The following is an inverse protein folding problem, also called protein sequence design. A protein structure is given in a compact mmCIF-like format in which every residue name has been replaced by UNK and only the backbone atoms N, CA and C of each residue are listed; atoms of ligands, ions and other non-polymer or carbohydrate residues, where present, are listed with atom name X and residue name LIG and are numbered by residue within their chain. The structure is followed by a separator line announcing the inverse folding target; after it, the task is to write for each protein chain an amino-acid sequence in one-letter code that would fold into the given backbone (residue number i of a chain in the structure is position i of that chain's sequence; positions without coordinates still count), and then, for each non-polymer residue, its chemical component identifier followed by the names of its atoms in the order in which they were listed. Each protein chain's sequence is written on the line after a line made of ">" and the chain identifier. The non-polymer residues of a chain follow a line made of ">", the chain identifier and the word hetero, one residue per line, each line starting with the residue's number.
data_IF_673987398333
#
_entry.id   IF_673987398333
#
_cell.length_a   1.000
_cell.length_b   1.000
_cell.length_c   1.000
_cell.angle_alpha   90.00
_cell.angle_beta   90.00
_cell.angle_gamma   90.00
#
_symmetry.space_group_name_H-M   'P 1'
#
loop_
_entity.id
_entity.type
_entity.pdbx_description
1 polymer ?
#
# COMPACT_ATOMS: atom_id res chain seq x y z
N UNK A 1 4.84 18.52 0.48
CA UNK A 1 5.52 17.33 -0.55
C UNK A 1 4.38 16.45 -0.55
N UNK A 2 3.32 16.36 -1.98
CA UNK A 2 2.33 16.18 -2.57
C UNK A 2 2.55 14.67 -1.94
N UNK A 3 1.56 13.88 -1.49
CA UNK A 3 0.82 12.54 -1.28
C UNK A 3 0.75 12.08 -2.56
N UNK A 4 1.34 10.96 -2.99
CA UNK A 4 1.33 9.97 -4.61
C UNK A 4 -0.38 10.02 -4.24
N UNK A 5 -0.99 10.75 -5.26
CA UNK A 5 -2.48 10.80 -5.21
C UNK A 5 -3.24 9.15 -5.36
N UNK A 6 -3.83 9.05 -4.23
CA UNK A 6 -5.49 8.05 -4.15
C UNK A 6 -5.56 7.87 -5.41
N UNK A 7 -6.09 6.90 -5.83
CA UNK A 7 -6.78 6.95 -7.50
C UNK A 7 -8.09 7.41 -6.87
N UNK A 8 -8.68 8.16 -7.80
CA UNK A 8 -9.89 8.46 -8.01
C UNK A 8 -10.72 8.00 -8.17
N UNK A 9 -11.16 7.01 -8.34
CA UNK A 9 -12.29 6.04 -7.86
C UNK A 9 -13.94 6.75 -8.62
N UNK A 10 -14.46 6.70 -9.61
CA UNK A 10 -15.74 6.85 -9.25
C UNK A 10 -16.61 5.81 -8.70
N UNK A 11 -17.82 6.26 -8.30
CA UNK A 11 -18.67 5.41 -7.14
C UNK A 11 -18.97 4.53 -7.77
N UNK A 12 -19.25 4.02 -8.97
CA UNK A 12 -19.14 2.26 -9.46
C UNK A 12 -17.78 1.63 -9.85
N UNK A 13 -16.82 2.19 -9.70
CA UNK A 13 -15.29 1.10 -9.11
C UNK A 13 -15.22 1.24 -7.69
N UNK A 14 -15.65 2.10 -7.21
CA UNK A 14 -15.52 1.62 -5.67
C UNK A 14 -16.63 0.68 -4.87
N UNK A 15 -17.71 0.65 -5.63
CA UNK A 15 -18.55 -0.45 -5.27
C UNK A 15 -17.75 -1.95 -5.70
N UNK A 16 -17.30 -1.79 -6.90
CA UNK A 16 -16.60 -2.98 -7.29
C UNK A 16 -15.09 -3.17 -6.37
N UNK A 17 -14.54 -2.39 -5.80
CA UNK A 17 -13.42 -2.46 -4.85
C UNK A 17 -13.81 -2.78 -4.01
N UNK A 18 -14.78 -2.34 -3.28
CA UNK A 18 -15.84 -2.84 -1.86
C UNK A 18 -16.02 -4.26 -1.88
N UNK A 19 -16.65 -4.93 -3.02
CA UNK A 19 -17.31 -6.02 -3.49
C UNK A 19 -15.90 -6.98 -3.70
N UNK A 20 -15.21 -6.60 -4.46
CA UNK A 20 -13.49 -7.73 -4.21
C UNK A 20 -13.27 -7.70 -2.78
N UNK A 21 -13.04 -6.62 -1.85
CA UNK A 21 -12.16 -6.50 -0.65
C UNK A 21 -13.45 -7.05 0.15
N UNK A 22 -14.70 -7.51 0.56
CA UNK A 22 -15.46 -8.34 1.34
C UNK A 22 -15.49 -10.03 0.49
N UNK A 23 -14.95 -10.61 -0.92
CA UNK A 23 -15.01 -11.39 -1.05
C UNK A 23 -13.35 -11.82 -1.08
N UNK A 24 -12.12 -11.07 -0.88
CA UNK A 24 -10.98 -11.43 -0.53
C UNK A 24 -11.09 -11.23 0.88
N UNK A 25 -11.65 -11.09 1.59
CA UNK A 25 -11.03 -10.56 3.13
C UNK A 25 -10.12 -9.49 3.33
N UNK A 26 -10.12 -8.63 2.48
CA UNK A 26 -8.66 -8.02 2.53
C UNK A 26 -9.03 -6.42 2.27
N UNK A 27 -8.02 -5.85 2.29
CA UNK A 27 -7.90 -4.20 2.22
C UNK A 27 -7.16 -3.86 0.91
N UNK A 28 -8.18 -3.19 -0.47
CA UNK A 28 -7.19 -3.19 -1.80
C UNK A 28 -7.05 -1.28 -1.40
N UNK A 29 -5.78 -1.25 -1.79
CA UNK A 29 -5.46 0.08 -1.89
C UNK A 29 -5.19 0.00 -3.22
N UNK A 30 -6.02 1.04 -4.07
CA UNK A 30 -5.37 1.71 -5.43
C UNK A 30 -4.61 3.23 -5.67
N UNK A 31 -3.63 2.77 -6.36
CA UNK A 31 -3.08 4.24 -6.63
C UNK A 31 -3.54 4.88 -7.95
N UNK A 32 -3.45 5.91 -8.27
CA UNK A 32 -3.77 6.27 -9.73
C UNK A 32 -2.42 6.43 -10.28
N UNK A 33 -0.95 6.31 -10.04
CA UNK A 33 0.33 6.06 -10.55
C UNK A 33 0.42 4.76 -9.36
N UNK A 34 0.93 3.74 -10.05
CA UNK A 34 1.79 2.75 -9.23
C UNK A 34 3.22 3.55 -8.79
N UNK A 35 3.24 3.91 -7.58
CA UNK A 35 4.77 4.31 -7.18
C UNK A 35 5.48 3.31 -7.43
N UNK A 36 6.95 3.33 -7.76
CA UNK A 36 8.06 2.71 -7.77
C UNK A 36 7.95 1.98 -5.98
N UNK A 37 8.45 0.72 -5.88
CA UNK A 37 9.01 0.02 -4.97
C UNK A 37 10.12 0.64 -4.42
N UNK A 38 10.27 1.15 -3.11
CA UNK A 38 11.54 1.26 -2.68
C UNK A 38 12.62 0.38 -2.99
N UNK A 39 13.77 0.57 -3.75
CA UNK A 39 15.46 -0.18 -3.88
C UNK A 39 15.91 -0.16 -2.21
N UNK A 40 15.38 -0.95 -1.08
CA UNK A 40 16.13 -1.03 -0.11
C UNK A 40 17.11 -1.97 0.17
N UNK A 41 18.58 -1.14 0.53
CA UNK A 41 19.26 -2.25 0.83
C UNK A 41 19.19 -3.70 2.21
N UNK A 42 19.66 -4.49 2.56
CA UNK A 42 19.54 -5.74 3.67
C UNK A 42 19.57 -5.44 4.65
N UNK A 43 20.02 -4.44 4.81
CA UNK A 43 20.30 -3.19 6.12
C UNK A 43 18.82 -2.94 6.55
N UNK A 44 18.45 -1.80 5.46
CA UNK A 44 17.03 -1.19 5.98
C UNK A 44 15.89 -1.93 5.39
N UNK A 45 16.19 -3.10 4.89
CA UNK A 45 14.80 -4.44 4.99
C UNK A 45 15.02 -4.78 6.43
N UNK A 46 15.87 -4.63 7.15
CA UNK A 46 15.88 -5.41 8.15
C UNK A 46 15.19 -4.46 9.33
N UNK A 47 15.89 -3.22 9.34
CA UNK A 47 15.35 -2.11 10.04
C UNK A 47 13.69 -1.88 9.73
N UNK A 48 13.13 -2.03 8.24
CA UNK A 48 11.60 -1.90 8.51
C UNK A 48 11.38 -3.71 9.14
N UNK A 49 11.73 -4.52 9.00
CA UNK A 49 11.40 -5.31 9.54
C UNK A 49 10.88 -5.69 11.04
N UNK A 50 11.89 -5.39 12.22
CA UNK A 50 12.44 -5.03 13.52
C UNK A 50 10.71 -3.56 13.56
N UNK A 51 10.54 -2.87 12.75
CA UNK A 51 9.58 -2.04 13.12
C UNK A 51 8.01 -2.15 12.64
N UNK A 52 8.38 -3.32 11.61
CA UNK A 52 7.00 -4.43 11.19
C UNK A 52 6.45 -5.24 12.67
N UNK A 53 7.66 -5.72 13.32
CA UNK A 53 7.42 -6.85 14.49
C UNK A 53 6.97 -5.96 15.54
N UNK A 54 7.69 -4.81 15.69
CA UNK A 54 7.48 -3.68 17.14
C UNK A 54 5.89 -3.27 16.66
N UNK A 55 4.67 -2.88 15.64
CA UNK A 55 3.93 -2.52 15.11
C UNK A 55 2.44 -3.75 14.81
N UNK A 56 3.48 -4.71 14.90
CA UNK A 56 2.51 -6.10 14.33
C UNK A 56 1.91 -5.61 13.15
N UNK A 57 2.14 -4.73 12.06
CA UNK A 57 1.47 -4.67 10.83
C UNK A 57 3.28 -5.07 9.78
N UNK A 58 2.58 -5.24 8.90
CA UNK A 58 3.40 -5.10 7.43
C UNK A 58 3.76 -3.98 7.10
N UNK A 59 4.68 -3.35 6.70
CA UNK A 59 4.90 -1.63 6.25
C UNK A 59 5.52 -2.33 4.99
N UNK A 60 4.69 -1.08 4.01
CA UNK A 60 5.30 -1.31 1.96
C UNK A 60 5.70 0.04 2.28
N UNK A 61 7.21 -0.04 1.25
CA UNK A 61 8.09 1.41 1.25
C UNK A 61 8.37 1.15 -0.12
N UNK A 62 7.33 2.43 -0.64
CA UNK A 62 7.77 3.36 -2.17
C UNK A 62 8.52 4.17 -2.14
N UNK A 63 9.78 4.55 -3.43
CA UNK A 63 10.38 5.14 -3.57
C UNK A 63 9.55 7.08 -3.81
N UNK A 64 10.25 7.87 -3.43
CA UNK A 64 9.61 9.07 -2.99
C UNK A 64 10.24 9.99 -4.76
#
# INVERSE_FOLDING_TARGET
>A
MQCTAYAHLSEEKLKQLRKIEEEFGTVLVAYEKVPAFAALSDDEVREVREKEKKLGKILIAYEQ
#
